data_IF_297089323643
#
_entry.id   IF_297089323643
#
_cell.length_a   1.000
_cell.length_b   1.000
_cell.length_c   1.000
_cell.angle_alpha   90.00
_cell.angle_beta   90.00
_cell.angle_gamma   90.00
#
_symmetry.space_group_name_H-M   'P 1'
#
loop_
_entity.id
_entity.type
_entity.pdbx_description
1 polymer ?
#
# COMPACT_ATOMS: atom_id res chain seq x y z
N UNK A 1 -20.16 -7.62 -44.85
CA UNK A 1 -18.36 -7.56 -44.82
C UNK A 1 -18.02 -7.20 -43.68
N UNK A 2 -17.23 -7.78 -43.48
CA UNK A 2 -16.28 -8.31 -42.22
C UNK A 2 -15.33 -6.68 -42.17
N UNK A 3 -15.56 -6.01 -41.13
CA UNK A 3 -14.68 -4.56 -41.07
C UNK A 3 -12.79 -4.90 -40.95
N UNK A 4 -12.12 -4.14 -42.40
CA UNK A 4 -10.63 -4.55 -42.37
C UNK A 4 -10.09 -4.05 -41.02
N UNK A 5 -9.21 -4.72 -40.50
CA UNK A 5 -8.15 -4.51 -39.29
C UNK A 5 -7.77 -3.46 -39.56
N UNK A 6 -7.66 -2.62 -38.39
CA UNK A 6 -6.86 -1.36 -38.27
C UNK A 6 -5.50 -1.82 -38.45
N UNK A 7 -5.31 -1.07 -39.53
CA UNK A 7 -3.56 -1.10 -39.03
C UNK A 7 -2.78 -0.46 -38.74
N UNK A 8 -2.17 -1.45 -37.79
CA UNK A 8 -1.42 -0.51 -36.46
C UNK A 8 -0.11 0.47 -37.61
N UNK A 9 0.15 1.44 -36.69
CA UNK A 9 1.10 2.48 -37.93
C UNK A 9 2.76 2.19 -37.02
N UNK A 10 3.24 1.38 -37.95
CA UNK A 10 4.80 1.25 -37.38
C UNK A 10 5.26 1.82 -36.30
N UNK A 11 4.89 3.43 -36.44
CA UNK A 11 5.40 3.81 -34.84
C UNK A 11 5.01 3.42 -33.56
N UNK A 12 3.49 2.66 -33.71
CA UNK A 12 2.70 2.19 -32.77
C UNK A 12 3.67 1.08 -32.02
N UNK A 13 4.03 -0.21 -33.63
CA UNK A 13 4.87 -0.96 -33.55
C UNK A 13 6.32 -0.34 -32.69
N UNK A 14 6.88 0.52 -32.91
CA UNK A 14 8.11 1.24 -32.19
C UNK A 14 8.14 1.51 -30.92
N UNK A 15 7.27 1.70 -30.58
CA UNK A 15 6.59 2.40 -29.45
C UNK A 15 6.15 1.08 -28.24
N UNK A 16 5.56 0.14 -29.07
CA UNK A 16 5.90 -1.18 -28.52
C UNK A 16 6.97 -1.75 -28.19
N UNK A 17 7.89 -1.65 -29.19
CA UNK A 17 9.16 -2.31 -28.84
C UNK A 17 9.88 -1.97 -28.39
N UNK A 18 9.79 -0.26 -28.07
CA UNK A 18 10.93 0.79 -26.89
C UNK A 18 10.17 -0.11 -25.66
N UNK A 19 8.65 0.05 -25.45
CA UNK A 19 8.29 -0.08 -24.21
C UNK A 19 8.08 -1.50 -23.95
N UNK A 20 8.75 -2.49 -24.71
CA UNK A 20 9.49 -3.76 -23.84
C UNK A 20 10.84 -3.66 -23.97
N UNK A 21 11.44 -3.33 -24.66
CA UNK A 21 13.02 -2.65 -24.25
C UNK A 21 13.55 -1.94 -23.12
N UNK A 22 12.79 -1.18 -22.87
CA UNK A 22 13.10 -0.30 -22.12
C UNK A 22 12.60 -0.49 -20.76
N UNK A 23 11.51 -1.59 -20.30
CA UNK A 23 11.45 -2.13 -19.58
C UNK A 23 10.64 -1.14 -18.24
N UNK A 24 10.53 -0.12 -19.03
CA UNK A 24 10.24 0.82 -17.24
C UNK A 24 9.30 1.92 -17.50
N UNK A 25 7.94 0.59 -17.27
CA UNK A 25 6.50 1.28 -17.01
C UNK A 25 6.82 2.08 -15.88
N UNK A 26 6.58 3.36 -15.69
CA UNK A 26 6.15 4.31 -14.30
C UNK A 26 5.21 3.55 -13.11
N UNK A 27 5.86 3.21 -12.15
CA UNK A 27 5.14 2.98 -11.28
C UNK A 27 3.79 3.90 -10.90
N UNK A 28 2.67 3.01 -11.07
CA UNK A 28 1.34 4.06 -10.39
C UNK A 28 1.64 5.59 -9.36
N UNK A 29 1.41 6.55 -9.99
CA UNK A 29 1.55 7.35 -8.49
C UNK A 29 0.46 7.11 -7.64
N UNK A 30 -0.24 6.41 -7.74
CA UNK A 30 -1.40 6.21 -7.00
C UNK A 30 -1.06 5.15 -5.78
N UNK A 31 0.09 4.46 -6.27
CA UNK A 31 -0.02 3.40 -5.91
C UNK A 31 1.77 4.02 -4.80
N UNK A 32 2.48 4.66 -5.35
CA UNK A 32 3.35 5.54 -4.72
C UNK A 32 2.88 6.40 -3.27
N UNK A 33 1.83 7.43 -3.31
CA UNK A 33 0.91 8.12 -3.00
C UNK A 33 0.41 7.31 -2.07
N UNK A 34 -0.34 5.91 -2.00
CA UNK A 34 -0.69 5.73 -1.04
C UNK A 34 0.05 4.70 -0.06
N UNK A 35 1.18 4.03 -0.66
CA UNK A 35 2.08 3.82 0.28
C UNK A 35 2.81 4.57 1.40
N UNK A 36 2.60 5.79 0.91
CA UNK A 36 3.50 7.01 1.66
C UNK A 36 2.34 7.59 2.39
N UNK A 37 1.39 7.94 2.15
CA UNK A 37 0.53 8.58 2.84
C UNK A 37 0.00 7.73 3.94
N UNK A 38 -0.66 5.93 3.13
CA UNK A 38 -0.67 5.39 4.48
C UNK A 38 0.33 5.13 5.41
N UNK A 39 1.56 4.77 5.26
CA UNK A 39 2.47 4.73 6.09
C UNK A 39 2.72 5.77 6.98
N UNK A 40 2.82 7.04 6.97
CA UNK A 40 3.13 8.36 7.65
C UNK A 40 1.65 8.46 8.92
N UNK A 41 -0.03 8.55 7.86
CA UNK A 41 -0.72 8.71 8.72
C UNK A 41 -1.14 7.79 9.85
N UNK A 42 -1.22 6.48 9.47
CA UNK A 42 -1.17 5.23 10.06
C UNK A 42 -0.14 5.31 11.23
N UNK A 43 1.33 5.51 10.51
CA UNK A 43 2.20 5.62 11.34
C UNK A 43 1.93 6.49 12.68
N UNK A 44 1.50 7.71 12.70
CA UNK A 44 1.36 8.80 13.46
C UNK A 44 0.31 8.39 14.30
N UNK A 45 -0.93 8.10 13.41
CA UNK A 45 -1.80 7.31 14.62
C UNK A 45 -1.38 6.14 15.40
N UNK A 46 -0.81 4.88 15.27
CA UNK A 46 -0.18 4.29 16.07
C UNK A 46 0.88 4.98 16.93
N UNK A 47 1.72 5.81 16.85
CA UNK A 47 2.41 6.71 17.63
C UNK A 47 1.76 7.88 18.69
N UNK A 48 0.59 8.38 18.46
CA UNK A 48 -0.09 8.54 19.44
C UNK A 48 -0.45 7.95 20.05
N UNK A 49 -1.73 6.45 19.81
CA UNK A 49 -1.50 5.35 20.63
C UNK A 49 -0.85 4.80 21.41
N UNK A 50 0.94 4.81 20.92
CA UNK A 50 1.76 4.15 22.09
C UNK A 50 1.60 5.40 23.00
N UNK A 51 1.37 7.11 22.53
CA UNK A 51 1.92 7.79 23.92
C UNK A 51 0.83 8.05 24.47
N UNK A 52 -0.22 7.22 24.05
CA UNK A 52 -1.67 7.33 25.15
C UNK A 52 -1.56 5.99 26.20
N UNK A 53 -0.91 5.11 25.96
CA UNK A 53 -0.31 3.33 26.20
C UNK A 53 0.27 3.71 27.53
N UNK A 54 1.47 5.01 27.22
CA UNK A 54 2.71 5.06 28.15
C UNK A 54 2.08 6.17 29.25
N UNK A 55 0.31 6.45 29.26
CA UNK A 55 0.08 7.61 29.87
C UNK A 55 0.60 9.28 29.81
N UNK A 56 1.28 9.26 28.83
CA UNK A 56 1.39 10.58 28.61
C UNK A 56 0.22 11.60 27.56
N UNK A 57 -0.26 10.92 27.08
CA UNK A 57 -1.49 11.58 26.49
C UNK A 57 -2.88 11.06 26.81
N UNK A 58 -3.58 11.84 27.33
CA UNK A 58 -4.88 11.45 28.54
C UNK A 58 -6.08 12.31 27.88
N UNK A 59 -6.62 12.03 27.04
CA UNK A 59 -7.82 12.49 25.84
C UNK A 59 -9.10 11.55 26.28
N UNK A 60 -10.09 12.43 26.16
CA UNK A 60 -11.58 11.38 26.30
C UNK A 60 -11.52 10.67 25.06
N UNK A 61 -12.34 9.65 25.27
CA UNK A 61 -12.92 9.09 24.08
C UNK A 61 -13.15 9.31 23.34
N UNK A 62 -14.11 10.07 23.35
CA UNK A 62 -14.48 11.19 21.69
C UNK A 62 -13.44 12.17 20.98
N UNK A 63 -12.49 11.95 21.67
CA UNK A 63 -11.68 13.18 21.22
C UNK A 63 -10.69 12.09 20.11
N UNK A 64 -10.11 10.61 20.61
CA UNK A 64 -9.73 9.53 20.61
C UNK A 64 -10.37 9.01 18.74
N UNK A 65 -11.64 8.97 19.15
CA UNK A 65 -12.74 8.72 17.97
C UNK A 65 -12.08 9.90 16.79
N UNK A 66 -12.56 11.00 17.05
CA UNK A 66 -12.34 12.00 16.14
C UNK A 66 -10.83 12.07 15.73
N UNK A 67 -10.04 11.91 16.32
CA UNK A 67 -8.72 11.63 15.73
C UNK A 67 -8.29 10.77 14.72
N UNK A 68 -8.80 9.24 15.04
CA UNK A 68 -8.47 8.28 14.38
C UNK A 68 -9.54 8.62 12.95
N UNK A 69 -10.93 9.04 12.74
CA UNK A 69 -11.49 9.33 11.78
C UNK A 69 -10.85 10.34 10.73
N UNK A 70 -10.18 11.40 11.72
CA UNK A 70 -9.72 12.29 10.76
C UNK A 70 -8.75 11.90 10.24
N UNK A 71 -7.45 10.81 10.43
CA UNK A 71 -6.58 10.21 9.94
C UNK A 71 -7.02 9.15 8.20
N UNK A 72 -8.33 8.51 8.67
CA UNK A 72 -8.99 7.68 8.01
C UNK A 72 -9.55 8.68 6.51
N UNK A 73 -10.03 9.59 7.56
CA UNK A 73 -10.66 10.87 5.98
C UNK A 73 -9.60 11.32 5.33
N UNK A 74 -8.67 11.86 5.85
CA UNK A 74 -7.07 12.01 5.32
C UNK A 74 -6.52 11.60 3.94
N UNK A 75 -6.69 10.03 4.71
CA UNK A 75 -6.18 8.74 3.32
C UNK A 75 -7.08 8.83 2.59
N UNK A 76 -8.53 8.46 2.78
CA UNK A 76 -9.31 8.21 1.67
C UNK A 76 -9.22 9.57 0.70
N UNK A 77 -9.22 11.07 1.50
CA UNK A 77 -9.03 11.94 0.60
C UNK A 77 -8.06 12.26 -0.02
N UNK A 78 -6.54 11.74 0.35
CA UNK A 78 -5.37 11.45 -0.44
C UNK A 78 -5.82 10.61 -1.75
N UNK A 79 -6.21 9.25 -1.44
CA UNK A 79 -5.96 8.05 -1.78
C UNK A 79 -6.79 8.64 -3.30
N UNK A 80 -8.45 9.01 -3.10
CA UNK A 80 -8.87 9.71 -4.03
C UNK A 80 -8.36 10.29 -5.05
N UNK A 81 -7.96 11.87 -4.28
CA UNK A 81 -6.98 12.44 -5.19
C UNK A 81 -5.99 11.94 -6.03
N UNK A 82 -5.26 10.71 -5.23
CA UNK A 82 -4.53 10.07 -6.42
C UNK A 82 -4.78 9.24 -7.33
N UNK A 83 -6.21 8.73 -7.09
CA UNK A 83 -7.02 7.84 -8.36
C UNK A 83 -7.09 9.02 -9.15
N UNK A 84 -7.78 10.09 -9.32
CA UNK A 84 -8.45 10.87 -10.05
C UNK A 84 -7.59 11.55 -10.87
N UNK A 85 -5.88 11.86 -9.81
CA UNK A 85 -4.85 12.25 -10.98
C UNK A 85 -4.39 11.02 -11.91
N UNK A 86 -4.09 9.74 -11.39
CA UNK A 86 -3.74 8.99 -12.69
C UNK A 86 -4.54 8.50 -13.61
N UNK A 87 -6.03 8.87 -13.33
CA UNK A 87 -7.04 8.85 -14.06
C UNK A 87 -6.70 10.12 -15.61
N UNK A 88 -6.83 10.99 -15.13
CA UNK A 88 -6.34 12.36 -16.04
C UNK A 88 -5.13 12.32 -17.11
N UNK A 89 -4.46 11.89 -15.80
CA UNK A 89 -2.87 11.49 -16.76
C UNK A 89 -2.56 10.00 -17.75
N UNK A 90 -3.63 9.53 -17.92
CA UNK A 90 -3.56 8.54 -19.01
C UNK A 90 -3.03 7.25 -18.84
N UNK A 91 -2.55 7.49 -17.90
CA UNK A 91 -1.38 6.19 -17.62
C UNK A 91 -2.68 4.93 -17.61
N UNK A 92 -3.59 4.82 -17.46
CA UNK A 92 -4.55 2.88 -16.88
C UNK A 92 -4.30 2.39 -18.12
N UNK A 93 -3.70 2.42 -19.35
CA UNK A 93 -3.79 1.06 -20.34
C UNK A 93 -2.62 1.03 -21.11
N UNK A 94 -1.45 1.70 -20.61
CA UNK A 94 -0.46 1.67 -21.46
C UNK A 94 1.04 1.41 -21.25
N UNK A 95 1.02 0.54 -20.04
CA UNK A 95 2.14 0.26 -19.55
C UNK A 95 2.90 -1.26 -20.34
N UNK A 96 3.92 -1.44 -19.83
CA UNK A 96 4.98 -2.73 -20.35
C UNK A 96 4.47 -3.68 -19.13
N UNK A 97 4.08 -5.09 -19.96
CA UNK A 97 3.64 -6.17 -19.29
C UNK A 97 4.38 -6.51 -17.52
N UNK A 98 4.81 -6.42 -17.21
CA UNK A 98 5.42 -5.66 -16.31
C UNK A 98 4.82 -5.10 -15.43
N UNK A 99 4.84 -3.58 -15.65
CA UNK A 99 3.98 -2.99 -14.85
C UNK A 99 2.53 -3.18 -14.64
N UNK A 100 2.03 -3.63 -15.48
CA UNK A 100 0.26 -4.14 -15.54
C UNK A 100 0.36 -5.39 -14.73
N UNK A 101 1.06 -6.40 -14.45
CA UNK A 101 0.83 -7.43 -13.34
C UNK A 101 1.75 -6.97 -12.15
N UNK A 102 2.52 -6.18 -12.11
CA UNK A 102 3.02 -5.37 -10.62
C UNK A 102 1.77 -4.63 -9.63
N UNK A 103 0.75 -3.90 -10.84
CA UNK A 103 -0.05 -2.96 -10.79
C UNK A 103 -2.01 -4.28 -10.07
N UNK A 104 -1.59 -5.41 -10.99
CA UNK A 104 -2.62 -6.24 -10.65
C UNK A 104 -2.53 -7.31 -9.55
N UNK A 105 -1.11 -7.31 -8.77
CA UNK A 105 -0.94 -8.02 -7.73
C UNK A 105 -1.69 -6.93 -6.48
N UNK A 106 -0.77 -5.58 -6.96
CA UNK A 106 -1.27 -4.88 -5.34
C UNK A 106 -2.80 -4.22 -5.23
N UNK A 107 -3.36 -4.65 -6.79
CA UNK A 107 -4.89 -4.80 -6.82
C UNK A 107 -5.75 -6.04 -5.87
N UNK A 108 -4.89 -6.86 -6.23
CA UNK A 108 -5.32 -8.22 -5.94
C UNK A 108 -5.10 -8.37 -4.22
N UNK A 109 -4.39 -7.79 -3.66
CA UNK A 109 -3.87 -7.71 -2.60
C UNK A 109 -4.56 -6.78 -1.43
N UNK A 110 -5.53 -5.81 -2.37
CA UNK A 110 -5.93 -4.51 -2.07
C UNK A 110 -7.27 -4.75 -1.77
N UNK A 111 -7.90 -5.92 -2.46
CA UNK A 111 -9.31 -6.40 -2.71
C UNK A 111 -9.27 -7.66 -1.82
N UNK A 112 -8.28 -8.22 -1.38
CA UNK A 112 -7.85 -9.33 -0.57
C UNK A 112 -8.06 -8.54 0.83
N UNK A 113 -7.70 -7.41 1.06
CA UNK A 113 -7.77 -6.28 2.35
C UNK A 113 -9.30 -6.37 2.70
N UNK A 114 -10.12 -6.00 1.33
CA UNK A 114 -11.32 -5.66 1.94
C UNK A 114 -11.87 -6.83 2.33
N UNK A 115 -12.15 -7.90 1.64
CA UNK A 115 -12.65 -9.32 1.98
C UNK A 115 -12.11 -9.25 3.64
N UNK A 116 -11.02 -9.29 3.82
CA UNK A 116 -10.56 -9.97 4.99
C UNK A 116 -10.63 -8.87 6.27
N UNK A 117 -11.15 -7.62 5.99
CA UNK A 117 -11.65 -6.40 7.13
C UNK A 117 -12.82 -6.93 7.07
N UNK A 118 -13.36 -7.29 6.67
CA UNK A 118 -15.21 -8.02 7.15
C UNK A 118 -15.44 -9.04 7.55
N UNK A 119 -14.09 -10.01 7.48
CA UNK A 119 -14.14 -10.87 7.88
C UNK A 119 -14.13 -10.76 9.46
N UNK A 120 -12.97 -10.28 9.79
CA UNK A 120 -12.45 -9.92 10.99
C UNK A 120 -13.04 -9.06 11.95
N UNK A 121 -14.22 -7.96 11.05
CA UNK A 121 -15.51 -6.79 11.54
C UNK A 121 -16.47 -7.90 12.16
N UNK A 122 -16.74 -8.69 11.35
CA UNK A 122 -18.06 -9.88 11.62
C UNK A 122 -17.78 -10.18 13.03
N UNK A 123 -16.57 -11.34 12.71
CA UNK A 123 -15.63 -11.79 13.68
C UNK A 123 -15.71 -11.51 15.45
N UNK A 124 -15.59 -9.91 15.16
CA UNK A 124 -14.87 -9.36 16.69
C UNK A 124 -16.00 -8.79 16.87
N UNK A 125 -17.12 -8.65 15.68
CA UNK A 125 -18.44 -8.16 17.07
C UNK A 125 -19.22 -9.24 17.38
N UNK A 126 -19.16 -10.41 16.60
CA UNK A 126 -19.42 -11.73 17.25
C UNK A 126 -19.02 -12.49 18.24
N UNK A 127 -18.13 -12.09 18.75
CA UNK A 127 -17.30 -12.69 19.74
C UNK A 127 -16.79 -11.85 21.04
N UNK A 128 -17.07 -10.93 20.26
CA UNK A 128 -16.86 -9.50 22.09
C UNK A 128 -15.16 -9.38 21.93
N UNK A 129 -14.62 -9.81 21.02
CA UNK A 129 -12.73 -9.91 21.77
C UNK A 129 -12.36 -9.17 20.90
N UNK A 130 -11.74 -8.23 20.65
CA UNK A 130 -11.00 -6.81 19.94
C UNK A 130 -9.84 -7.61 19.48
N UNK A 131 -9.08 -9.02 20.30
CA UNK A 131 -8.02 -9.34 19.66
C UNK A 131 -8.01 -10.00 18.14
N UNK A 132 -9.14 -9.88 17.51
CA UNK A 132 -9.75 -10.36 16.96
C UNK A 132 -9.39 -9.90 15.81
N UNK A 133 -9.99 -8.39 15.79
CA UNK A 133 -9.77 -7.18 15.19
C UNK A 133 -7.75 -6.81 15.12
N UNK A 134 -7.67 -6.63 15.40
CA UNK A 134 -5.90 -6.84 15.82
C UNK A 134 -5.20 -7.84 14.85
N UNK A 135 -5.48 -8.91 14.98
CA UNK A 135 -5.16 -9.62 14.07
C UNK A 135 -5.30 -9.46 12.24
N UNK A 136 -5.98 -8.32 11.79
CA UNK A 136 -6.41 -7.62 10.17
C UNK A 136 -5.21 -7.00 10.13
N UNK A 137 -4.02 -6.26 11.13
CA UNK A 137 -3.09 -5.62 10.96
C UNK A 137 -2.14 -6.73 10.56
N UNK A 138 -1.71 -8.12 10.88
CA UNK A 138 -0.95 -8.69 10.82
C UNK A 138 -1.39 -9.24 9.86
N UNK A 139 -2.27 -9.51 9.24
CA UNK A 139 -2.67 -10.35 7.81
C UNK A 139 -2.45 -8.93 6.54
N UNK A 140 -2.35 -7.97 6.69
CA UNK A 140 -2.02 -6.81 5.86
C UNK A 140 -0.85 -6.67 5.99
N UNK A 141 -0.28 -6.70 6.57
CA UNK A 141 1.37 -7.04 6.56
C UNK A 141 2.13 -7.99 5.84
N UNK A 142 1.48 -9.46 5.69
CA UNK A 142 1.76 -10.53 5.00
C UNK A 142 1.03 -10.85 3.82
N UNK A 143 -0.22 -10.45 3.65
CA UNK A 143 -0.48 -10.12 2.08
C UNK A 143 0.33 -8.93 1.36
N UNK A 144 0.91 -7.84 1.44
CA UNK A 144 1.14 -6.74 1.40
C UNK A 144 2.88 -7.32 1.03
N UNK A 145 3.61 -8.73 1.90
CA UNK A 145 4.73 -8.61 1.60
C UNK A 145 5.17 -9.54 0.78
N UNK A 146 3.79 -10.22 0.55
CA UNK A 146 3.61 -11.13 -0.73
C UNK A 146 3.51 -10.46 -2.19
N UNK A 147 2.93 -9.32 -2.14
CA UNK A 147 2.86 -8.42 -3.36
C UNK A 147 4.66 -7.90 -3.39
N UNK A 148 5.22 -7.53 -2.77
CA UNK A 148 6.68 -7.15 -2.24
C UNK A 148 7.49 -8.25 -2.95
N UNK A 149 7.06 -9.31 -2.64
CA UNK A 149 8.08 -10.73 -2.68
C UNK A 149 7.96 -10.21 -4.50
N UNK A 150 6.68 -10.34 -4.95
CA UNK A 150 6.50 -10.57 -6.52
C UNK A 150 6.89 -9.52 -7.36
N UNK A 151 6.96 -8.02 -6.36
CA UNK A 151 7.55 -7.42 -7.42
C UNK A 151 9.01 -7.49 -7.37
N UNK A 152 9.40 -7.64 -6.55
CA UNK A 152 11.08 -8.31 -6.46
C UNK A 152 11.09 -9.37 -7.27
N UNK A 153 10.37 -10.21 -7.31
CA UNK A 153 10.81 -11.66 -8.79
C UNK A 153 10.54 -10.55 -9.73
N UNK A 154 10.18 -9.80 -10.19
CA UNK A 154 10.43 -8.80 -11.65
C UNK A 154 10.92 -7.73 -11.90
N UNK A 155 11.42 -7.19 -10.93
CA UNK A 155 12.50 -5.88 -10.89
C UNK A 155 13.81 -6.34 -10.32
N UNK A 156 13.76 -7.39 -9.25
CA UNK A 156 15.19 -7.79 -8.47
C UNK A 156 15.64 -6.65 -8.00
N UNK A 157 15.01 -5.85 -7.51
CA UNK A 157 15.60 -4.70 -6.64
C UNK A 157 15.67 -5.43 -5.22
N UNK A 158 17.27 -5.19 -4.20
CA UNK A 158 16.64 -5.65 -3.19
C UNK A 158 15.96 -4.99 -2.09
N UNK A 159 15.57 -3.50 -2.24
CA UNK A 159 14.98 -2.88 -1.02
C UNK A 159 13.25 -3.44 -1.17
N UNK A 160 13.13 -4.03 -2.62
CA UNK A 160 11.31 -4.49 -2.47
C UNK A 160 11.85 -5.97 -1.61
N UNK A 161 12.91 -6.97 -1.61
CA UNK A 161 12.82 -8.22 -0.65
C UNK A 161 13.08 -7.80 0.39
N UNK A 162 13.97 -6.73 1.05
CA UNK A 162 13.92 -6.11 2.37
C UNK A 162 13.08 -5.96 2.62
N UNK A 163 11.97 -5.35 1.69
CA UNK A 163 10.29 -4.72 2.38
C UNK A 163 9.37 -6.21 2.69
N UNK A 164 9.31 -6.82 1.51
CA UNK A 164 9.04 -8.27 1.74
C UNK A 164 8.92 -9.00 3.15
N UNK A 165 10.31 -9.27 3.17
CA UNK A 165 10.82 -9.96 4.55
C UNK A 165 10.47 -9.45 5.52
N UNK A 166 10.97 -7.97 5.44
CA UNK A 166 10.04 -7.38 6.70
C UNK A 166 8.59 -7.25 6.97
N UNK A 167 8.14 -7.56 5.55
CA UNK A 167 6.54 -7.56 6.18
C UNK A 167 5.93 -9.07 6.85
N UNK A 168 6.82 -9.67 6.29
CA UNK A 168 6.26 -10.94 7.11
C UNK A 168 6.75 -11.62 8.72
N UNK A 169 7.88 -10.82 8.46
CA UNK A 169 8.69 -11.13 10.36
C UNK A 169 7.69 -9.84 11.05
N UNK A 170 7.31 -8.85 10.21
CA UNK A 170 6.63 -7.50 11.10
C UNK A 170 5.02 -8.84 11.51
N UNK A 171 4.64 -9.29 10.56
CA UNK A 171 3.13 -9.83 10.62
C UNK A 171 3.56 -10.95 11.54
N UNK A 172 4.13 -11.84 11.71
CA UNK A 172 4.29 -12.94 12.71
C UNK A 172 5.04 -12.07 14.12
N UNK A 173 5.23 -11.17 13.80
CA UNK A 173 5.38 -10.04 15.18
C UNK A 173 3.95 -9.96 15.90
N UNK A 174 3.22 -9.29 15.09
CA UNK A 174 2.05 -8.47 15.31
C UNK A 174 0.63 -9.84 16.27
N UNK A 175 1.50 -11.18 15.28
CA UNK A 175 0.40 -11.92 15.62
C UNK A 175 1.06 -12.51 17.12
N UNK A 176 1.84 -12.77 17.53
CA UNK A 176 2.31 -13.02 18.86
C UNK A 176 2.31 -12.28 19.66
N UNK A 177 2.33 -10.69 19.10
CA UNK A 177 1.90 -9.18 19.87
C UNK A 177 0.86 -9.23 20.47
N UNK A 178 -0.44 -9.67 19.83
CA UNK A 178 -2.05 -9.17 20.02
C UNK A 178 -2.03 -8.57 21.41
N UNK A 179 -1.47 -9.39 22.07
CA UNK A 179 -2.26 -9.71 23.76
C UNK A 179 -1.54 -8.33 24.36
N UNK A 180 -0.25 -7.79 23.97
CA UNK A 180 0.81 -6.74 24.53
C UNK A 180 0.48 -5.41 23.63
N UNK A 181 -0.72 -4.72 23.78
CA UNK A 181 -1.32 -3.40 23.09
C UNK A 181 0.36 -2.41 22.80
N UNK A 182 0.94 -2.56 24.28
CA UNK A 182 2.33 -0.97 23.79
C UNK A 182 3.41 -1.62 23.17
N UNK A 183 3.82 -3.00 22.78
CA UNK A 183 4.61 -3.75 22.31
C UNK A 183 3.97 -3.82 20.69
N UNK A 184 2.79 -4.13 20.45
CA UNK A 184 1.92 -4.41 19.59
C UNK A 184 1.94 -2.89 18.78
N UNK A 185 1.63 -1.99 19.42
CA UNK A 185 1.49 -0.48 18.35
C UNK A 185 3.12 -0.75 18.03
N UNK A 186 4.02 -0.60 19.16
CA UNK A 186 5.61 -0.02 18.85
C UNK A 186 6.20 -0.41 17.57
N UNK A 187 6.00 -1.97 17.50
CA UNK A 187 6.22 -2.82 16.24
C UNK A 187 5.31 -2.06 14.87
N UNK A 188 4.33 -2.19 14.66
CA UNK A 188 3.12 -1.35 13.94
C UNK A 188 3.86 -0.13 13.95
N UNK A 189 3.95 0.80 14.24
CA UNK A 189 4.39 2.41 13.91
C UNK A 189 5.97 2.24 13.65
N UNK A 190 6.98 1.45 14.01
CA UNK A 190 8.05 1.01 13.58
C UNK A 190 7.85 0.34 11.95
N UNK A 191 6.92 -0.45 11.76
CA UNK A 191 7.24 -1.19 10.31
C UNK A 191 5.77 -0.28 9.13
N UNK A 192 5.05 0.70 9.68
CA UNK A 192 4.54 1.76 9.34
C UNK A 192 5.42 1.87 8.65
N UNK A 193 6.32 3.28 9.18
CA UNK A 193 7.41 3.96 8.66
C UNK A 193 8.32 3.43 7.79
N UNK A 194 9.24 2.27 8.06
CA UNK A 194 9.77 1.40 7.30
C UNK A 194 9.31 1.02 6.44
N UNK A 195 8.31 0.20 6.47
CA UNK A 195 7.66 -0.55 5.35
C UNK A 195 6.60 -0.28 4.58
N UNK A 196 5.83 0.86 4.37
CA UNK A 196 5.09 1.31 4.13
C UNK A 196 5.36 3.15 3.29
N UNK A 197 5.74 3.65 4.58
CA UNK A 197 6.12 4.90 4.15
C UNK A 197 7.71 4.81 3.13
N UNK A 198 8.71 4.68 3.92
CA UNK A 198 9.86 4.48 2.92
C UNK A 198 10.04 3.86 1.96
N UNK A 199 9.13 2.63 0.91
CA UNK A 199 9.02 2.51 0.00
C UNK A 199 8.32 3.37 -0.55
N UNK A 200 6.89 3.98 -0.20
CA UNK A 200 6.42 4.54 -0.92
C UNK A 200 7.02 5.87 -1.32
N UNK A 201 7.79 6.40 -0.90
CA UNK A 201 8.71 7.75 -0.79
C UNK A 201 9.51 7.39 -2.05
N UNK A 202 10.01 5.94 -2.19
CA UNK A 202 11.62 5.49 -3.17
C UNK A 202 10.18 6.00 -4.52
N UNK A 203 9.22 5.18 -4.25
CA UNK A 203 8.43 5.45 -5.63
C UNK A 203 8.22 6.42 -6.26
N UNK A 204 7.37 7.73 -5.04
CA UNK A 204 7.09 9.07 -5.71
C UNK A 204 8.36 9.48 -5.83
N UNK A 205 9.78 9.43 -5.31
CA UNK A 205 10.77 9.33 -5.86
C UNK A 205 11.24 9.95 -7.39
N UNK A 206 10.54 8.58 -7.91
CA UNK A 206 11.41 7.48 -9.12
C UNK A 206 10.26 7.93 -10.23
N UNK A 207 8.86 8.10 -9.81
CA UNK A 207 7.98 8.78 -10.40
C UNK A 207 7.92 10.26 -10.99
N UNK A 208 8.39 11.33 -10.04
CA UNK A 208 8.66 12.59 -9.64
C UNK A 208 9.86 13.18 -10.73
N UNK A 209 11.16 12.07 -10.55
CA UNK A 209 12.06 12.23 -11.15
C UNK A 209 11.93 11.92 -12.59
N UNK A 210 10.93 10.58 -13.26
CA UNK A 210 11.16 10.54 -14.60
C UNK A 210 9.64 11.69 -15.27
N UNK A 211 9.41 12.27 -14.29
CA UNK A 211 8.52 13.49 -15.02
C UNK A 211 9.11 14.44 -14.68
N UNK A 212 10.64 14.79 -14.86
CA UNK A 212 10.84 15.94 -14.95
C UNK A 212 12.21 15.81 -16.73
N UNK A 213 12.43 14.57 -17.00
CA UNK A 213 13.18 13.72 -18.20
C UNK A 213 11.90 13.86 -19.44
N UNK A 214 11.05 14.65 -19.01
CA UNK A 214 10.21 14.57 -21.20
C UNK A 214 9.88 16.00 -20.40
#
# INVERSE_FOLDING_TARGET
>A
MPAKPKLHSPEDDLAFMRSIVEGGGRPPMTLAVSYLAGGLLYGLQCLFHVGQAAGLIRWPDLANLVFVALISVSFLSILTWAILKDRKDGLSQRGPMAARTLSAAFSATGMANVSVILIFAIGAVRDNDFAIWLYYAAIVFALQAAAWYMAWTLKRRGWMLATALGGWVTAVALGVLVREPLWYLGVCTVALFLLFALPGWIMFRDARAGSRAV
#
